data_IF_435136403204
#
_entry.id   IF_435136403204
#
_cell.length_a   1.000
_cell.length_b   1.000
_cell.length_c   1.000
_cell.angle_alpha   90.00
_cell.angle_beta   90.00
_cell.angle_gamma   90.00
#
_symmetry.space_group_name_H-M   'P 1'
#
loop_
_entity.id
_entity.type
_entity.pdbx_description
1 polymer ?
#
# COMPACT_ATOMS: atom_id res chain seq x y z
N UNK A 1 3.45 28.03 19.38
CA UNK A 1 2.12 28.35 18.71
C UNK A 1 1.89 28.08 17.57
N UNK A 2 1.20 26.66 16.84
CA UNK A 2 0.79 26.44 15.58
C UNK A 2 0.97 25.05 15.77
N UNK A 3 0.41 24.19 16.13
CA UNK A 3 0.03 22.97 16.10
C UNK A 3 -1.89 23.02 15.43
N UNK A 4 -2.41 22.80 14.19
CA UNK A 4 -3.50 22.85 13.91
C UNK A 4 -3.58 22.62 12.62
N UNK A 5 -2.65 22.01 11.47
CA UNK A 5 -3.34 22.14 10.19
C UNK A 5 -3.57 20.48 9.88
N UNK A 6 -3.25 19.78 11.10
CA UNK A 6 -3.28 18.21 10.77
C UNK A 6 -4.61 16.76 10.91
N UNK A 7 -5.37 18.33 11.23
CA UNK A 7 -6.96 17.54 11.41
C UNK A 7 -8.14 17.86 10.24
N UNK A 8 -7.88 19.01 9.37
CA UNK A 8 -8.69 19.38 8.78
C UNK A 8 -8.67 17.91 7.32
N UNK A 9 -7.63 17.46 6.63
CA UNK A 9 -7.75 17.13 5.40
C UNK A 9 -8.17 14.94 5.80
N UNK A 10 -8.18 14.68 7.18
CA UNK A 10 -8.49 13.40 7.28
C UNK A 10 -10.09 12.94 7.46
N UNK A 11 -10.99 14.06 6.97
CA UNK A 11 -12.49 14.41 7.57
C UNK A 11 -12.99 14.62 6.28
N UNK A 12 -12.30 15.29 4.94
CA UNK A 12 -13.00 15.27 3.89
C UNK A 12 -13.15 13.92 3.20
N UNK A 13 -12.70 13.18 3.40
CA UNK A 13 -12.10 11.71 2.55
C UNK A 13 -13.37 10.74 2.56
N UNK A 14 -14.63 11.34 3.03
CA UNK A 14 -15.30 10.12 3.30
C UNK A 14 -16.77 10.67 3.23
N UNK A 15 -17.12 10.61 2.22
CA UNK A 15 -18.28 10.57 1.78
C UNK A 15 -18.58 10.93 -0.37
N UNK A 16 -17.95 10.18 -0.95
CA UNK A 16 -18.43 10.48 -2.14
C UNK A 16 -19.64 9.86 -3.09
N UNK A 17 -20.71 10.11 -3.56
CA UNK A 17 -21.88 9.26 -4.00
C UNK A 17 -21.25 7.87 -5.02
N UNK A 18 -19.83 7.81 -5.54
CA UNK A 18 -19.16 6.52 -5.58
C UNK A 18 -18.87 5.43 -4.84
N UNK A 19 -18.99 5.80 -3.61
CA UNK A 19 -19.05 4.76 -2.57
C UNK A 19 -20.10 3.54 -2.16
N UNK A 20 -21.13 3.90 -2.47
CA UNK A 20 -22.28 2.80 -2.58
C UNK A 20 -21.92 1.96 -3.54
N UNK A 21 -21.70 1.91 -4.52
CA UNK A 21 -21.45 1.25 -5.86
C UNK A 21 -19.78 0.14 -5.82
N UNK A 22 -19.13 0.24 -4.66
CA UNK A 22 -17.65 -0.31 -4.22
C UNK A 22 -17.74 -1.05 -3.21
N UNK A 23 -18.81 -0.85 -2.36
CA UNK A 23 -19.06 -1.48 -1.21
C UNK A 23 -19.15 -2.86 -1.35
N UNK A 24 -20.39 -3.06 -2.53
CA UNK A 24 -20.79 -4.66 -2.54
C UNK A 24 -19.42 -5.67 -3.45
N UNK A 25 -18.09 -4.78 -3.90
CA UNK A 25 -17.22 -5.77 -4.88
C UNK A 25 -16.64 -6.66 -3.90
N UNK A 26 -16.76 -7.79 -4.37
CA UNK A 26 -15.61 -9.02 -3.86
C UNK A 26 -14.13 -8.72 -3.86
N UNK A 27 -13.68 -8.06 -2.91
CA UNK A 27 -12.44 -7.52 -2.35
C UNK A 27 -11.00 -8.64 -2.84
N UNK A 28 -11.79 -10.17 -2.46
CA UNK A 28 -10.91 -11.01 -2.66
C UNK A 28 -10.13 -11.34 -4.25
N UNK A 29 -11.06 -10.91 -4.80
CA UNK A 29 -10.81 -10.83 -6.71
C UNK A 29 -10.17 -9.79 -6.62
N UNK A 30 -10.08 -9.23 -6.60
CA UNK A 30 -8.94 -7.94 -6.99
C UNK A 30 -7.57 -7.97 -6.62
N UNK A 31 -7.52 -8.53 -5.14
CA UNK A 31 -6.31 -9.06 -4.00
C UNK A 31 -5.88 -10.39 -4.99
N UNK A 32 -6.50 -11.44 -5.74
CA UNK A 32 -5.90 -12.09 -6.60
C UNK A 32 -5.16 -11.65 -7.36
N UNK A 33 -5.15 -10.37 -8.15
CA UNK A 33 -4.57 -9.88 -9.17
C UNK A 33 -3.44 -9.09 -8.72
N UNK A 34 -3.18 -9.39 -7.35
CA UNK A 34 -2.00 -8.42 -6.66
C UNK A 34 -0.87 -9.41 -6.27
N UNK A 35 0.80 -9.56 -7.33
CA UNK A 35 1.25 -10.07 -6.73
C UNK A 35 1.24 -10.96 -5.79
N UNK A 36 1.84 -10.48 -4.57
CA UNK A 36 2.25 -11.04 -3.59
C UNK A 36 1.04 -11.53 -3.18
N UNK A 37 -0.35 -11.66 -3.33
CA UNK A 37 -1.47 -12.61 -2.67
C UNK A 37 -2.13 -13.55 -3.86
N UNK A 38 -1.52 -13.55 -4.83
CA UNK A 38 -1.87 -14.74 -5.81
C UNK A 38 -1.39 -15.92 -5.77
N UNK A 39 -1.03 -16.75 -4.20
CA UNK A 39 -0.94 -17.91 -4.05
C UNK A 39 -1.74 -18.07 -2.57
N UNK A 40 -2.67 -16.84 -2.48
CA UNK A 40 -3.25 -16.85 -1.16
C UNK A 40 -4.77 -17.84 -1.43
N UNK A 41 -5.06 -18.61 -0.78
CA UNK A 41 -6.66 -19.43 -0.72
C UNK A 41 -7.42 -18.41 -0.86
N UNK A 42 -8.39 -18.31 -1.71
CA UNK A 42 -9.87 -17.18 -1.52
C UNK A 42 -10.34 -17.11 0.22
N UNK A 43 -10.08 -18.02 1.10
CA UNK A 43 -10.14 -17.69 2.28
C UNK A 43 -9.29 -17.12 2.93
N UNK A 44 -8.35 -16.97 2.77
CA UNK A 44 -6.88 -16.13 3.19
C UNK A 44 -7.45 -14.82 2.40
N UNK A 45 -7.79 -14.61 0.61
CA UNK A 45 -7.88 -13.05 0.50
C UNK A 45 -8.82 -12.20 1.12
N UNK A 46 -10.24 -13.29 1.35
CA UNK A 46 -11.20 -12.63 2.03
C UNK A 46 -10.67 -12.37 3.08
N UNK A 47 -9.90 -13.08 4.12
CA UNK A 47 -9.58 -12.53 5.29
C UNK A 47 -8.63 -11.33 5.21
N UNK A 48 -7.85 -11.23 4.39
CA UNK A 48 -6.78 -9.73 4.31
C UNK A 48 -7.85 -8.79 3.79
N UNK A 49 -8.90 -8.87 2.94
CA UNK A 49 -9.83 -7.98 2.49
C UNK A 49 -10.67 -7.62 3.95
N UNK A 50 -10.98 -8.77 4.76
CA UNK A 50 -11.83 -8.16 6.25
C UNK A 50 -10.89 -7.27 7.34
N UNK A 51 -9.24 -7.47 7.07
CA UNK A 51 -8.36 -6.70 7.90
C UNK A 51 -8.07 -5.56 7.65
N UNK A 52 -8.16 -5.34 6.63
CA UNK A 52 -7.87 -3.82 5.34
C UNK A 52 -8.87 -2.87 5.85
N UNK A 53 -8.20 -1.46 5.22
CA UNK A 53 -8.96 -0.33 5.08
C UNK A 53 -8.71 0.40 3.96
N UNK A 54 -10.18 0.67 3.03
CA UNK A 54 -10.22 1.34 1.77
C UNK A 54 -9.72 2.92 2.19
N UNK A 55 -8.37 3.58 1.31
CA UNK A 55 -8.45 5.07 1.40
C UNK A 55 -8.17 5.47 0.24
N UNK A 56 -9.28 6.92 0.44
CA UNK A 56 -9.05 7.29 -1.21
C UNK A 56 -8.26 8.35 -0.81
N UNK A 57 -7.16 9.17 -1.83
CA UNK A 57 -6.31 10.36 -1.97
C UNK A 57 -6.65 11.15 -2.86
N UNK A 58 -6.21 12.14 -3.05
CA UNK A 58 -6.78 13.45 -4.36
C UNK A 58 -5.63 13.19 -4.87
N UNK A 59 -5.14 14.03 -6.55
CA UNK A 59 -3.85 14.24 -6.78
C UNK A 59 -2.90 14.93 -6.12
N UNK A 60 -1.41 14.50 -5.83
CA UNK A 60 -0.55 15.77 -5.03
C UNK A 60 -0.89 15.34 -3.70
N UNK A 61 -1.67 14.49 -2.81
CA UNK A 61 -2.02 14.22 -1.62
C UNK A 61 -0.28 13.23 -1.32
N UNK A 62 0.03 13.36 -0.03
CA UNK A 62 1.65 12.74 0.26
C UNK A 62 0.84 11.60 0.93
N UNK A 63 0.80 9.92 0.68
CA UNK A 63 0.51 9.43 1.30
C UNK A 63 1.35 8.54 2.02
N UNK A 64 2.45 8.90 1.94
CA UNK A 64 3.82 7.97 2.73
C UNK A 64 5.06 9.25 2.95
N UNK A 65 5.50 9.70 3.87
CA UNK A 65 6.87 10.70 3.38
C UNK A 65 7.84 9.69 4.31
N UNK A 66 9.26 10.30 3.27
CA UNK A 66 10.54 9.49 3.67
C UNK A 66 10.97 10.40 5.19
N UNK A 67 11.46 8.89 5.79
CA UNK A 67 12.06 9.48 6.95
C UNK A 67 11.01 9.19 8.27
N UNK A 68 9.76 8.98 7.79
CA UNK A 68 8.82 8.35 8.94
C UNK A 68 9.05 7.37 9.55
N UNK A 69 8.18 7.01 10.54
CA UNK A 69 8.29 5.50 11.07
C UNK A 69 7.24 4.98 10.13
N UNK A 70 7.16 3.75 10.01
CA UNK A 70 6.48 2.28 8.80
C UNK A 70 5.30 2.15 9.73
N UNK A 71 4.07 2.80 9.32
CA UNK A 71 2.68 2.13 10.47
C UNK A 71 2.28 0.96 9.78
N UNK A 72 1.84 1.38 8.56
CA UNK A 72 1.09 0.21 7.72
C UNK A 72 1.86 0.08 5.72
N UNK A 73 1.04 -0.98 5.45
CA UNK A 73 0.88 -1.48 4.10
C UNK A 73 0.06 -1.34 3.17
N UNK A 74 0.35 -0.61 1.76
CA UNK A 74 -0.35 -0.38 1.05
C UNK A 74 -0.87 -1.56 -0.20
N UNK A 75 -1.98 -1.39 -0.90
CA UNK A 75 -2.28 -2.07 -1.91
C UNK A 75 -2.77 -1.35 -3.23
N UNK A 76 -2.69 -0.34 -4.10
CA UNK A 76 -3.28 0.28 -5.05
C UNK A 76 -4.41 -0.84 -5.67
N UNK A 77 -5.62 -0.34 -5.43
CA UNK A 77 -7.05 -1.01 -5.99
C UNK A 77 -7.19 -0.13 -7.14
N UNK A 78 -6.46 1.17 -7.68
CA UNK A 78 -7.44 2.20 -8.70
C UNK A 78 -6.39 3.16 -8.53
N UNK A 79 -5.90 3.98 -9.58
CA UNK A 79 -5.21 4.81 -10.21
C UNK A 79 -3.59 4.47 -9.77
N UNK A 80 -2.72 5.55 -9.95
CA UNK A 80 -1.44 5.60 -9.74
C UNK A 80 -0.44 6.18 -8.70
N UNK A 81 0.62 6.34 -8.10
CA UNK A 81 1.34 6.94 -7.48
C UNK A 81 2.59 7.22 -7.73
N UNK A 82 3.49 8.09 -7.58
CA UNK A 82 5.02 8.72 -7.91
C UNK A 82 5.66 8.17 -6.22
N UNK A 83 6.25 7.20 -6.44
CA UNK A 83 8.01 7.17 -5.53
C UNK A 83 8.82 7.91 -5.35
N UNK A 84 8.95 8.80 -4.74
CA UNK A 84 10.38 9.37 -5.00
C UNK A 84 11.26 8.97 -3.72
N UNK A 85 12.32 9.02 -3.94
CA UNK A 85 13.28 8.18 -2.89
C UNK A 85 13.97 9.36 -3.05
N UNK A 86 15.17 9.49 -1.51
CA UNK A 86 15.57 10.97 -1.72
C UNK A 86 17.32 10.87 -2.26
N UNK A 87 17.08 9.67 -2.73
CA UNK A 87 18.36 9.89 -4.11
C UNK A 87 18.26 8.83 -4.91
N UNK A 88 18.51 9.11 -6.09
CA UNK A 88 17.76 8.63 -7.51
C UNK A 88 16.54 8.92 -8.65
N UNK A 89 16.31 8.07 -9.10
CA UNK A 89 15.11 8.88 -10.04
C UNK A 89 13.69 8.01 -9.28
N UNK A 90 12.77 9.28 -9.65
CA UNK A 90 11.37 8.20 -9.04
C UNK A 90 11.11 7.29 -10.06
N UNK A 91 9.79 6.83 -9.40
CA UNK A 91 9.18 5.52 -10.48
C UNK A 91 7.72 5.54 -9.82
N UNK A 92 6.61 5.09 -10.92
CA UNK A 92 5.05 5.24 -10.66
C UNK A 92 5.16 3.76 -10.77
N UNK A 93 4.33 3.51 -9.85
CA UNK A 93 3.41 2.43 -9.46
C UNK A 93 1.58 2.57 -10.05
N UNK A 94 1.07 1.62 -9.82
CA UNK A 94 0.13 1.23 -10.61
C UNK A 94 -1.20 0.75 -10.08
N UNK A 95 -2.79 0.42 -10.08
CA UNK A 95 -3.39 -0.49 -9.83
C UNK A 95 -2.58 -2.42 -9.51
N UNK A 96 -2.72 -2.64 -8.34
CA UNK A 96 -1.87 -4.14 -8.92
C UNK A 96 -1.08 -4.44 -8.40
N UNK A 97 -0.22 -2.88 -7.71
CA UNK A 97 0.91 -2.77 -7.33
C UNK A 97 1.07 -2.49 -5.71
N UNK A 98 2.18 -2.86 -4.82
CA UNK A 98 1.88 -2.03 -3.58
C UNK A 98 3.01 -1.35 -3.08
N UNK A 99 2.96 -1.01 -1.96
CA UNK A 99 4.27 -0.41 -1.03
C UNK A 99 4.13 -0.12 0.19
N UNK A 100 5.31 0.56 1.09
CA UNK A 100 5.23 0.52 2.47
C UNK A 100 5.42 -0.12 2.50
N UNK A 101 5.69 -1.82 2.81
CA UNK A 101 6.52 -2.72 3.17
C UNK A 101 7.92 -2.77 3.73
N UNK A 102 8.73 -2.23 3.08
CA UNK A 102 10.08 -2.21 4.15
C UNK A 102 10.55 -1.72 5.27
N UNK A 103 9.86 -0.84 5.46
CA UNK A 103 9.71 -0.48 6.29
C UNK A 103 9.22 -0.89 7.96
N UNK A 104 7.86 -2.18 7.33
CA UNK A 104 7.58 -3.07 8.33
C UNK A 104 8.51 -4.33 8.50
N UNK A 105 9.17 -4.67 7.73
CA UNK A 105 10.01 -5.59 7.51
C UNK A 105 11.49 -5.64 8.14
N UNK A 106 12.11 -4.84 7.99
CA UNK A 106 13.39 -3.93 8.54
C UNK A 106 13.18 -3.10 10.15
N UNK A 107 12.08 -2.47 10.21
CA UNK A 107 11.99 -1.60 11.27
C UNK A 107 12.70 -0.13 10.78
N UNK A 108 13.02 0.08 9.98
CA UNK A 108 13.89 1.03 9.20
C UNK A 108 12.66 2.17 8.95
N UNK A 109 13.17 3.51 8.93
CA UNK A 109 12.42 5.05 8.57
C UNK A 109 11.68 4.30 7.50
N UNK A 110 10.58 5.31 6.82
CA UNK A 110 10.54 5.12 5.22
C UNK A 110 11.06 5.50 4.26
N UNK A 111 11.91 4.58 3.02
CA UNK A 111 12.81 4.67 2.48
C UNK A 111 12.88 5.89 1.44
N UNK A 112 11.51 6.00 1.03
CA UNK A 112 10.94 6.65 0.15
C UNK A 112 9.31 7.82 0.67
N UNK A 113 9.20 8.85 -0.23
CA UNK A 113 7.68 9.36 -0.15
C UNK A 113 6.84 8.67 -1.11
N UNK A 114 5.61 8.63 -0.90
CA UNK A 114 4.84 8.30 -1.98
C UNK A 114 3.86 9.01 -2.03
N UNK A 115 3.54 9.98 -3.25
CA UNK A 115 2.48 11.32 -3.98
C UNK A 115 1.73 10.38 -4.67
N UNK A 116 0.36 10.77 -4.25
CA UNK A 116 -1.28 10.10 -5.44
C UNK A 116 -0.59 11.26 -6.76
N UNK A 117 -0.65 10.59 -7.60
CA UNK A 117 -0.75 10.71 -9.23
C UNK A 117 -2.19 10.70 -10.17
N UNK A 118 -2.92 11.48 -9.51
CA UNK A 118 -4.12 11.39 -9.82
C UNK A 118 -5.34 10.65 -8.19
N UNK A 119 -6.68 10.42 -8.85
CA UNK A 119 -7.51 9.89 -7.88
C UNK A 119 -7.19 8.45 -7.48
N UNK A 120 -6.65 8.37 -6.72
CA UNK A 120 -6.13 6.97 -5.73
C UNK A 120 -6.93 5.99 -5.31
N UNK A 121 -7.38 5.27 -5.00
CA UNK A 121 -7.77 4.19 -4.16
C UNK A 121 -6.97 3.26 -3.37
N UNK A 122 -6.66 3.26 -2.39
CA UNK A 122 -6.01 2.07 -1.53
C UNK A 122 -6.21 0.87 -0.84
N UNK A 123 -6.37 -0.05 -0.51
CA UNK A 123 -6.62 -0.90 0.82
C UNK A 123 -4.77 -0.84 1.31
N UNK A 124 -5.26 -0.41 2.66
CA UNK A 124 -3.96 -0.19 3.95
C UNK A 124 -4.39 -0.83 4.72
N UNK A 125 -3.29 -1.70 5.05
CA UNK A 125 -3.28 -2.86 6.68
C UNK A 125 -1.94 -2.52 7.35
N UNK A 126 -2.63 -2.16 8.74
CA UNK A 126 -2.16 -2.01 9.42
C UNK A 126 -0.61 -2.72 9.92
N UNK A 127 0.08 -2.09 10.31
CA UNK A 127 1.10 -3.20 10.57
C UNK A 127 1.26 -4.58 12.09
N UNK A 128 0.41 -4.27 12.49
CA UNK A 128 -0.15 -5.04 13.39
C UNK A 128 -0.95 -6.14 12.66
N UNK A 129 -1.60 -5.93 11.91
CA UNK A 129 -1.98 -7.03 11.07
C UNK A 129 -0.92 -7.21 9.86
N UNK A 130 -0.71 -7.00 9.88
CA UNK A 130 0.78 -7.20 8.14
C UNK A 130 1.47 -8.26 9.05
N UNK A 131 2.21 -7.59 10.35
CA UNK A 131 2.80 -9.01 10.95
C UNK A 131 2.35 -10.02 11.16
N UNK A 132 0.96 -10.38 11.31
CA UNK A 132 -0.27 -11.66 12.16
C UNK A 132 -0.20 -11.89 10.53
N UNK A 133 -0.70 -11.29 9.29
CA UNK A 133 -0.85 -11.96 7.92
C UNK A 133 0.34 -12.65 7.53
N UNK A 134 1.80 -12.43 7.77
CA UNK A 134 3.12 -13.16 7.29
C UNK A 134 3.17 -14.09 8.25
N UNK A 135 3.07 -14.24 9.67
CA UNK A 135 3.23 -15.13 10.99
C UNK A 135 2.27 -16.20 10.68
N UNK A 136 1.20 -15.73 10.01
CA UNK A 136 0.29 -17.03 9.59
C UNK A 136 0.19 -18.04 8.63
N UNK A 137 0.41 -16.82 7.55
CA UNK A 137 0.40 -17.39 6.28
C UNK A 137 1.78 -17.23 5.23
N UNK A 138 2.59 -18.22 5.83
CA UNK A 138 4.21 -18.08 5.60
C UNK A 138 3.76 -18.26 3.73
N UNK A 139 3.20 -18.52 2.76
CA UNK A 139 3.07 -18.25 1.64
C UNK A 139 3.04 -16.77 1.07
N UNK A 140 2.43 -16.17 2.05
CA UNK A 140 2.25 -14.45 1.43
C UNK A 140 3.41 -13.94 2.02
N UNK A 141 4.88 -14.50 3.06
CA UNK A 141 6.10 -13.94 3.25
C UNK A 141 6.56 -14.48 2.15
N UNK A 142 6.76 -15.52 1.37
CA UNK A 142 7.47 -16.00 0.25
C UNK A 142 6.90 -15.70 -0.87
N UNK A 143 5.98 -15.02 -1.22
CA UNK A 143 5.82 -14.25 -2.10
C UNK A 143 6.54 -12.59 -2.36
N UNK A 144 5.99 -12.32 -1.14
CA UNK A 144 6.89 -10.57 -0.64
C UNK A 144 8.33 -10.88 -0.77
N UNK A 145 9.06 -12.11 -0.46
CA UNK A 145 11.14 -12.11 -0.81
C UNK A 145 11.18 -12.48 -2.24
N UNK A 146 10.04 -13.10 -2.88
CA UNK A 146 10.19 -13.40 -4.30
C UNK A 146 10.25 -11.72 -4.95
N UNK A 147 9.11 -11.53 -4.37
CA UNK A 147 8.95 -9.63 -5.16
C UNK A 147 10.12 -8.56 -4.77
N UNK A 148 10.79 -8.57 -3.49
CA UNK A 148 11.81 -8.29 -3.34
C UNK A 148 13.16 -8.03 -4.33
N UNK A 149 12.86 -9.76 -4.10
CA UNK A 149 14.73 -9.96 -4.82
C UNK A 149 14.22 -9.46 -6.16
N UNK A 150 13.11 -9.44 -6.41
CA UNK A 150 13.23 -9.17 -8.19
C UNK A 150 13.23 -7.46 -8.13
N UNK A 151 12.74 -6.86 -7.49
CA UNK A 151 12.93 -5.56 -7.19
C UNK A 151 14.82 -5.17 -6.86
N UNK A 152 15.20 -6.06 -6.35
CA UNK A 152 16.76 -5.81 -5.56
C UNK A 152 17.46 -6.35 -7.32
N UNK A 153 17.62 -6.94 -7.95
CA UNK A 153 17.90 -7.24 -8.87
C UNK A 153 17.60 -6.15 -10.40
N UNK A 154 16.29 -5.82 -10.38
CA UNK A 154 15.84 -4.62 -11.28
C UNK A 154 16.80 -3.23 -11.04
N UNK A 155 17.23 -3.43 -9.74
CA UNK A 155 18.01 -1.89 -8.98
C UNK A 155 19.54 -2.31 -9.59
N UNK A 156 19.68 -3.00 -9.71
CA UNK A 156 21.26 -3.42 -9.35
C UNK A 156 21.49 -3.25 -11.10
N UNK A 157 20.92 -3.49 -12.35
CA UNK A 157 20.81 -3.29 -13.46
C UNK A 157 20.77 -2.33 -13.66
N UNK A 158 20.29 -1.37 -12.85
CA UNK A 158 20.19 0.00 -13.34
C UNK A 158 21.04 1.49 -12.76
N UNK A 159 22.30 1.00 -12.37
CA UNK A 159 23.47 1.38 -12.24
C UNK A 159 24.23 0.88 -13.05
#
# INVERSE_FOLDING_TARGET
MSQLAAGAAARAALSSPRDSDRMGRDWAVVLEEVPIFRNLSRRHLKHVASIAHKRRYGHGTSIVRAGDSGSAFYVLLDGAVRVIPPTGRPRKLKAGDFFGEMALLDDSPRSASVVADGEVLTMTISRSAFSKLLKHEPALAYELLRTLAGRLRAAEKSV
#
